data_IF_984795624189
#
_entry.id   IF_984795624189
#
_cell.length_a   1.000
_cell.length_b   1.000
_cell.length_c   1.000
_cell.angle_alpha   90.00
_cell.angle_beta   90.00
_cell.angle_gamma   90.00
#
_symmetry.space_group_name_H-M   'P 1'
#
loop_
_entity.id
_entity.type
_entity.pdbx_description
1 polymer ?
#
# COMPACT_ATOMS: atom_id res chain seq x y z
N UNK A 1 5.63 18.40 37.34
CA UNK A 1 5.48 18.52 36.53
C UNK A 1 5.07 17.21 35.66
N UNK A 2 3.64 17.55 35.40
CA UNK A 2 2.59 16.18 34.97
C UNK A 2 2.62 16.67 33.43
N UNK A 3 3.43 15.91 32.70
CA UNK A 3 3.37 16.41 30.94
C UNK A 3 2.01 15.80 30.22
N UNK A 4 1.24 16.57 30.25
CA UNK A 4 0.25 16.02 29.64
C UNK A 4 0.15 15.72 28.34
N UNK A 5 0.27 13.99 28.27
CA UNK A 5 0.24 13.55 26.59
C UNK A 5 -0.66 14.30 26.17
N UNK A 6 -0.52 14.91 24.87
CA UNK A 6 -1.79 15.51 24.07
C UNK A 6 -2.18 14.28 23.14
N UNK A 7 -2.98 13.68 23.40
CA UNK A 7 -3.22 12.49 22.31
C UNK A 7 -3.46 13.35 21.41
N UNK A 8 -2.49 12.84 20.56
CA UNK A 8 -2.46 13.47 18.67
C UNK A 8 -4.02 12.81 18.48
N UNK A 9 -5.09 13.72 18.30
CA UNK A 9 -6.03 13.04 17.90
C UNK A 9 -5.85 12.12 16.43
N UNK A 10 -6.59 10.89 16.85
CA UNK A 10 -6.21 9.72 15.63
C UNK A 10 -7.36 10.51 14.90
N UNK A 11 -6.53 10.29 13.93
CA UNK A 11 -7.12 10.43 12.13
C UNK A 11 -8.39 9.70 11.90
N UNK A 12 -9.42 10.09 11.77
CA UNK A 12 -11.15 9.00 11.96
C UNK A 12 -10.53 8.59 9.96
N UNK A 13 -11.18 7.57 9.82
CA UNK A 13 -11.47 6.85 8.46
C UNK A 13 -11.86 8.23 7.68
N UNK A 14 -12.82 8.63 7.33
CA UNK A 14 -13.57 9.34 7.17
C UNK A 14 -12.36 11.29 7.14
N UNK A 15 -11.46 11.04 7.25
CA UNK A 15 -10.78 12.02 6.91
C UNK A 15 -9.72 11.77 6.30
N UNK A 16 -9.70 10.36 5.80
CA UNK A 16 -8.79 10.39 4.66
C UNK A 16 -9.64 10.25 2.98
N UNK A 17 -9.01 11.27 2.33
CA UNK A 17 -9.59 10.96 1.10
C UNK A 17 -8.99 10.36 0.35
N UNK A 18 -8.12 10.07 -0.18
CA UNK A 18 -7.19 9.36 -0.58
C UNK A 18 -6.58 8.17 0.16
N UNK A 19 -5.18 7.25 -0.38
CA UNK A 19 -3.99 6.53 -0.04
C UNK A 19 -3.47 6.34 -1.49
N UNK A 20 -2.06 6.24 -1.27
CA UNK A 20 -1.08 5.95 -2.06
C UNK A 20 -0.73 4.64 -1.84
N UNK A 21 -0.66 3.30 -2.43
CA UNK A 21 0.34 2.34 -1.90
C UNK A 21 1.18 2.15 -2.93
N UNK A 22 1.91 2.74 -2.85
CA UNK A 22 3.47 2.54 -3.34
C UNK A 22 4.65 1.37 -3.24
N UNK A 23 4.41 0.32 -3.93
CA UNK A 23 4.95 -0.95 -3.69
C UNK A 23 5.34 -1.27 -2.37
N UNK A 24 3.91 -1.50 -1.92
CA UNK A 24 4.45 -2.07 -0.26
C UNK A 24 4.14 -3.63 -0.19
N UNK A 25 4.61 -3.83 0.62
CA UNK A 25 4.51 -5.27 0.94
C UNK A 25 3.53 -5.37 1.97
N UNK A 26 2.23 -5.94 1.92
CA UNK A 26 0.97 -6.40 2.21
C UNK A 26 0.46 -7.26 2.59
N UNK A 27 0.97 -9.02 2.72
CA UNK A 27 0.95 -9.70 2.49
C UNK A 27 2.00 -10.85 2.85
N UNK A 28 1.83 -11.03 4.20
CA UNK A 28 2.72 -11.21 4.92
C UNK A 28 3.70 -12.90 4.12
N UNK A 29 2.58 -13.83 3.93
CA UNK A 29 2.86 -14.87 3.15
C UNK A 29 3.73 -14.66 1.93
N UNK A 30 3.78 -13.83 1.58
CA UNK A 30 3.61 -13.90 0.17
C UNK A 30 5.69 -13.04 -0.07
N UNK A 31 5.82 -12.82 1.36
CA UNK A 31 7.50 -11.76 1.07
C UNK A 31 8.11 -13.38 1.48
N UNK A 32 9.00 -12.25 0.44
CA UNK A 32 10.70 -13.00 0.50
C UNK A 32 11.23 -13.11 2.33
N UNK A 33 11.93 -14.70 1.89
CA UNK A 33 12.73 -14.86 3.28
C UNK A 33 12.91 -13.66 4.11
N UNK A 34 14.22 -12.95 3.30
CA UNK A 34 14.22 -11.61 4.27
C UNK A 34 13.75 -10.79 5.03
N UNK A 35 12.34 -10.05 3.86
CA UNK A 35 11.42 -9.39 4.15
C UNK A 35 10.89 -9.85 5.35
N UNK A 36 10.86 -11.06 5.56
CA UNK A 36 9.52 -12.05 6.73
C UNK A 36 10.86 -11.79 8.18
N UNK A 37 12.03 -11.84 7.73
CA UNK A 37 12.67 -11.61 8.88
C UNK A 37 12.98 -10.71 9.27
N UNK A 38 12.96 -9.43 8.44
CA UNK A 38 12.91 -8.10 8.66
C UNK A 38 11.80 -7.51 9.67
N UNK A 39 10.62 -7.96 8.87
CA UNK A 39 9.35 -7.49 9.87
C UNK A 39 9.40 -8.14 10.80
N UNK A 40 9.67 -9.15 10.99
CA UNK A 40 9.74 -10.23 12.16
C UNK A 40 10.43 -9.16 13.44
N UNK A 41 11.51 -9.20 13.39
CA UNK A 41 12.55 -8.33 13.97
C UNK A 41 11.69 -6.91 14.34
N UNK A 42 11.54 -5.73 13.56
CA UNK A 42 10.82 -4.77 13.32
C UNK A 42 9.37 -5.03 14.66
N UNK A 43 8.52 -5.76 14.35
CA UNK A 43 7.63 -5.80 14.68
C UNK A 43 7.51 -6.23 16.37
N UNK A 44 8.54 -7.27 16.63
CA UNK A 44 8.31 -8.30 17.80
C UNK A 44 9.69 -8.58 17.99
N UNK A 45 10.85 -8.33 17.08
CA UNK A 45 12.28 -8.76 18.19
C UNK A 45 12.26 -10.45 17.51
N UNK A 46 11.68 -10.94 16.86
CA UNK A 46 11.83 -12.70 16.83
C UNK A 46 12.15 -12.68 15.12
N UNK A 47 12.58 -13.91 14.47
CA UNK A 47 12.66 -14.49 13.52
C UNK A 47 11.88 -13.82 12.35
N UNK A 48 10.59 -14.51 12.82
CA UNK A 48 9.25 -14.47 11.88
C UNK A 48 8.29 -14.26 13.17
N UNK A 49 6.80 -14.05 12.51
CA UNK A 49 5.78 -13.80 13.30
C UNK A 49 5.05 -14.94 13.29
N UNK A 50 4.31 -14.93 14.68
CA UNK A 50 3.43 -15.85 14.72
C UNK A 50 2.30 -15.87 14.09
N UNK A 51 1.05 -16.81 14.26
CA UNK A 51 -0.58 -16.54 13.35
C UNK A 51 -0.87 -15.55 13.62
N UNK A 52 -0.84 -15.07 14.77
CA UNK A 52 -2.05 -14.09 15.52
C UNK A 52 -1.17 -12.24 14.99
N UNK A 53 -0.02 -12.44 15.08
CA UNK A 53 0.74 -11.76 14.96
C UNK A 53 0.62 -11.30 13.08
N UNK A 54 0.90 -12.39 12.45
CA UNK A 54 0.54 -12.29 10.85
C UNK A 54 -1.01 -11.89 10.41
N UNK A 55 -2.00 -12.07 11.38
CA UNK A 55 -3.24 -11.43 11.29
C UNK A 55 -3.80 -10.04 11.33
N UNK A 56 -3.05 -9.95 12.20
CA UNK A 56 -2.46 -8.27 12.82
C UNK A 56 -2.21 -7.38 11.79
N UNK A 57 -0.95 -7.99 10.94
CA UNK A 57 -0.22 -6.96 10.17
C UNK A 57 -0.62 -7.45 8.54
N UNK A 58 -1.37 -8.41 8.18
CA UNK A 58 -1.76 -8.70 6.97
C UNK A 58 -3.00 -7.57 6.51
N UNK A 59 -2.39 -6.22 5.84
CA UNK A 59 -3.70 -5.46 5.62
C UNK A 59 -4.50 -5.98 4.75
N UNK A 60 -4.57 -6.51 3.85
CA UNK A 60 -5.74 -6.98 3.13
C UNK A 60 -6.60 -7.42 3.95
N UNK A 61 -6.74 -8.44 5.24
CA UNK A 61 -7.66 -8.43 6.02
C UNK A 61 -8.53 -7.31 7.09
N UNK A 62 -7.94 -6.37 6.27
CA UNK A 62 -8.80 -5.26 7.18
C UNK A 62 -9.23 -4.23 5.95
N UNK A 63 -9.65 -4.37 5.14
CA UNK A 63 -10.21 -4.00 3.69
C UNK A 63 -11.66 -4.38 3.78
N UNK A 64 -12.85 -2.92 4.05
CA UNK A 64 -13.78 -3.42 3.95
C UNK A 64 -14.27 -1.95 3.23
N UNK A 65 -15.84 -1.87 2.83
CA UNK A 65 -16.56 -0.83 2.53
C UNK A 65 -16.54 0.48 2.88
N UNK A 66 -15.69 0.69 4.11
CA UNK A 66 -15.30 2.12 4.80
C UNK A 66 -13.99 2.45 4.30
N UNK A 67 -12.78 1.72 3.86
CA UNK A 67 -11.71 1.64 3.15
C UNK A 67 -11.36 3.06 2.36
N UNK A 68 -10.11 3.88 2.35
CA UNK A 68 -10.71 4.93 1.73
C UNK A 68 -10.12 4.58 0.24
N UNK A 69 -10.37 5.39 -0.44
CA UNK A 69 -10.18 5.53 -1.77
C UNK A 69 -8.79 5.51 -2.29
N UNK A 70 -8.13 4.28 -3.10
CA UNK A 70 -6.62 4.19 -2.74
C UNK A 70 -6.40 3.85 -4.60
N UNK A 71 -4.86 4.17 -4.68
CA UNK A 71 -3.71 4.19 -5.92
C UNK A 71 -2.88 3.79 -5.49
N UNK A 72 -2.86 2.21 -6.13
CA UNK A 72 -1.89 0.76 -6.01
C UNK A 72 -0.61 1.41 -6.92
N UNK A 73 0.40 1.35 -7.05
CA UNK A 73 1.37 1.17 -7.26
C UNK A 73 2.41 -0.06 -7.34
N UNK A 74 2.32 -0.51 -8.24
CA UNK A 74 3.17 -1.88 -8.37
C UNK A 74 4.76 -2.10 -9.16
N UNK A 75 5.43 -2.69 -8.56
CA UNK A 75 6.76 -2.68 -9.13
C UNK A 75 7.68 -3.85 -8.90
N UNK A 76 8.09 -4.06 -7.47
CA UNK A 76 8.13 -5.18 -6.91
C UNK A 76 8.13 -5.93 -6.34
N UNK A 77 6.83 -5.21 -5.53
CA UNK A 77 5.55 -5.93 -4.53
C UNK A 77 4.64 -5.66 -5.87
N UNK A 78 4.67 -6.23 -7.35
CA UNK A 78 3.43 -6.35 -7.61
C UNK A 78 1.98 -6.93 -7.33
N UNK A 79 2.79 -8.26 -7.07
CA UNK A 79 1.79 -9.68 -6.03
C UNK A 79 1.29 -8.77 -5.05
N UNK A 80 1.48 -8.37 -4.20
CA UNK A 80 0.49 -7.61 -3.06
C UNK A 80 -0.13 -6.58 -3.76
N UNK A 81 0.40 -5.93 -4.42
CA UNK A 81 -0.65 -4.74 -4.96
C UNK A 81 -2.08 -5.48 -5.91
N UNK A 82 -1.67 -6.42 -6.74
CA UNK A 82 -2.64 -7.50 -6.97
C UNK A 82 -4.09 -7.56 -5.73
N UNK A 83 -3.32 -8.72 -4.96
CA UNK A 83 -4.29 -8.71 -4.18
C UNK A 83 -5.09 -7.76 -3.42
N UNK A 84 -4.07 -6.54 -2.64
CA UNK A 84 -5.13 -5.33 -2.91
C UNK A 84 -5.60 -5.18 -3.73
N UNK A 85 -6.05 -5.02 -4.90
CA UNK A 85 -6.82 -4.71 -6.09
C UNK A 85 -7.82 -5.51 -5.77
N UNK A 86 -7.84 -6.94 -5.95
CA UNK A 86 -8.58 -7.88 -5.64
C UNK A 86 -10.02 -7.71 -4.33
N UNK A 87 -8.87 -7.58 -3.15
CA UNK A 87 -9.61 -6.88 -2.19
C UNK A 87 -10.86 -6.12 -1.91
N UNK A 88 -10.03 -4.60 -2.90
CA UNK A 88 -10.71 -3.28 -3.37
C UNK A 88 -12.34 -3.54 -3.91
N UNK A 89 -12.00 -4.48 -4.87
CA UNK A 89 -12.90 -4.72 -6.01
C UNK A 89 -14.40 -5.52 -4.51
N UNK A 90 -13.89 -6.71 -4.45
CA UNK A 90 -14.88 -6.97 -3.23
C UNK A 90 -15.20 -5.96 -2.25
N UNK A 91 -14.56 -5.20 -2.11
CA UNK A 91 -15.47 -4.38 -1.00
C UNK A 91 -16.16 -3.14 -1.24
N UNK A 92 -15.76 -3.34 -3.11
CA UNK A 92 -16.71 -1.46 -3.65
C UNK A 92 -15.88 -0.58 -3.04
N UNK A 93 -14.60 -0.48 -3.04
CA UNK A 93 -13.78 0.52 -2.52
C UNK A 93 -13.24 1.19 -4.17
N UNK A 94 -13.77 2.63 -4.19
CA UNK A 94 -12.90 3.47 -5.95
C UNK A 94 -11.46 3.01 -5.40
N UNK A 95 -10.91 2.52 -6.74
CA UNK A 95 -9.27 2.40 -6.49
C UNK A 95 -9.19 2.41 -7.84
N UNK A 96 -7.75 2.74 -8.44
CA UNK A 96 -6.79 2.82 -9.48
C UNK A 96 -5.88 1.47 -9.27
N UNK A 97 -5.32 0.42 -9.97
CA UNK A 97 -4.29 -0.22 -9.92
C UNK A 97 -3.56 0.22 -10.89
N UNK A 98 -1.90 0.48 -10.86
CA UNK A 98 -1.17 0.91 -11.84
C UNK A 98 -0.22 -0.24 -11.80
N UNK A 99 -0.26 -1.30 -12.75
CA UNK A 99 0.84 -2.07 -13.24
C UNK A 99 1.59 -2.37 -14.24
N UNK A 100 2.94 -1.62 -14.32
CA UNK A 100 3.24 -1.54 -15.86
C UNK A 100 3.86 -2.86 -16.25
N UNK A 101 3.74 -4.11 -15.44
CA UNK A 101 4.64 -5.61 -15.92
C UNK A 101 2.63 -6.09 -16.32
N UNK A 102 1.83 -5.33 -15.77
CA UNK A 102 0.37 -6.42 -16.37
C UNK A 102 0.25 -5.38 -17.74
N UNK A 103 0.60 -4.22 -17.84
CA UNK A 103 -0.20 -3.19 -18.71
C UNK A 103 0.79 -3.12 -19.97
N UNK A 104 2.51 -3.28 -19.89
CA UNK A 104 3.32 -2.85 -21.17
C UNK A 104 4.58 -4.02 -20.79
N UNK A 105 4.33 -4.95 -20.37
CA UNK A 105 5.06 -6.30 -19.59
C UNK A 105 6.66 -5.73 -19.52
N UNK A 106 6.65 -4.65 -18.57
CA UNK A 106 7.76 -3.72 -18.07
C UNK A 106 8.07 -3.95 -16.45
N UNK A 107 9.39 -4.52 -16.37
CA UNK A 107 9.29 -4.14 -14.75
C UNK A 107 9.73 -2.86 -14.55
N UNK A 108 9.40 -2.30 -13.13
CA UNK A 108 10.07 -0.87 -13.06
C UNK A 108 10.77 -1.34 -11.36
N UNK A 109 11.81 -0.56 -11.49
CA UNK A 109 12.21 -0.24 -10.19
C UNK A 109 11.37 0.02 -8.98
N UNK A 110 11.85 -0.70 -8.11
CA UNK A 110 10.83 -0.27 -6.37
C UNK A 110 10.99 1.29 -6.43
N UNK A 111 9.73 1.64 -6.25
CA UNK A 111 9.25 2.80 -5.89
C UNK A 111 9.45 3.92 -6.89
N UNK A 112 9.18 3.25 -8.47
CA UNK A 112 9.54 4.28 -9.41
C UNK A 112 9.17 5.21 -9.81
N UNK A 113 8.29 5.54 -9.64
CA UNK A 113 7.77 7.11 -10.02
C UNK A 113 8.32 7.69 -9.06
N UNK A 114 9.05 7.41 -8.01
CA UNK A 114 9.76 8.77 -7.14
C UNK A 114 11.62 8.77 -7.62
N UNK A 115 11.58 6.95 -8.26
CA UNK A 115 13.03 6.97 -8.30
C UNK A 115 13.18 7.53 -9.87
N UNK A 116 12.56 7.13 -11.09
CA UNK A 116 12.92 7.07 -12.06
C UNK A 116 11.98 8.64 -12.94
N UNK A 117 12.19 9.61 -12.21
CA UNK A 117 11.11 10.42 -13.07
C UNK A 117 11.40 10.89 -14.22
N UNK A 118 12.48 10.76 -14.80
CA UNK A 118 12.76 10.99 -16.17
C UNK A 118 11.88 10.28 -17.22
N UNK A 119 11.36 8.95 -16.82
CA UNK A 119 10.80 7.36 -17.40
C UNK A 119 9.56 7.68 -18.00
N UNK A 120 8.97 8.12 -18.66
CA UNK A 120 7.75 8.04 -19.69
C UNK A 120 6.77 7.30 -18.83
N UNK A 121 6.99 5.99 -18.63
CA UNK A 121 6.21 5.37 -17.16
C UNK A 121 5.94 6.09 -16.31
N UNK A 122 6.97 6.07 -15.51
CA UNK A 122 6.57 6.87 -13.88
C UNK A 122 6.17 8.35 -14.50
N UNK A 123 6.13 8.59 -15.09
CA UNK A 123 5.25 10.17 -15.46
C UNK A 123 4.15 10.08 -15.70
N UNK A 124 3.62 9.14 -16.17
CA UNK A 124 2.20 8.81 -17.02
C UNK A 124 1.84 8.02 -15.74
N UNK A 125 2.54 7.35 -14.69
CA UNK A 125 1.93 6.73 -13.46
C UNK A 125 1.89 8.04 -12.26
N UNK A 126 2.32 8.95 -12.64
CA UNK A 126 2.27 9.64 -11.62
C UNK A 126 1.42 11.10 -11.81
N UNK A 127 1.13 10.77 -13.25
CA UNK A 127 -0.20 12.05 -13.84
C UNK A 127 -1.56 11.28 -13.75
N UNK A 128 -1.52 10.08 -13.54
CA UNK A 128 -2.53 8.84 -13.59
C UNK A 128 -3.27 8.83 -12.13
N UNK A 129 -2.13 9.07 -10.73
CA UNK A 129 -1.77 9.03 -9.11
C UNK A 129 -2.59 10.27 -9.25
N UNK A 130 -2.00 11.64 -9.16
CA UNK A 130 -2.50 12.88 -9.31
C UNK A 130 -4.18 13.32 -9.95
N UNK A 131 -3.96 12.48 -10.60
CA UNK A 131 -5.85 12.77 -11.51
C UNK A 131 -6.79 12.17 -10.42
N UNK A 132 -6.53 10.72 -9.97
CA UNK A 132 -7.45 9.84 -9.40
C UNK A 132 -7.55 10.49 -7.80
N UNK A 133 -6.41 11.06 -7.32
CA UNK A 133 -5.94 12.31 -6.21
C UNK A 133 -7.18 13.04 -6.17
N UNK A 134 -6.92 14.02 -7.74
CA UNK A 134 -7.67 15.24 -7.31
C UNK A 134 -9.45 14.76 -7.69
N UNK A 135 -10.06 13.56 -7.85
CA UNK A 135 -10.90 13.41 -8.20
C UNK A 135 -11.31 13.27 -6.92
N UNK A 136 -10.93 12.62 -5.84
CA UNK A 136 -11.37 12.13 -4.36
C UNK A 136 -11.60 13.23 -3.19
N UNK A 137 -11.05 14.97 -3.78
CA UNK A 137 -10.60 15.71 -2.95
C UNK A 137 -11.44 17.27 -3.35
N UNK A 138 -12.58 16.51 -4.65
CA UNK A 138 -13.40 17.45 -4.52
C UNK A 138 -14.46 17.51 -4.02
#
# INVERSE_FOLDING_TARGET
MQIQKKEAGQLKAEQLKAVVLDDAPLVYDQFSLGTKVLVGNYVKGTIFLGQKEIQKYNNILWVDSNYPPAVLLGSEYYADMRSMHDALIEANVPHELIDPLAERNLRMPHCFVASERADAVAKDAFDRMMGFIAEQVK
#
